data_IF_743570366401
#
_entry.id   IF_743570366401
#
_cell.length_a   1.000
_cell.length_b   1.000
_cell.length_c   1.000
_cell.angle_alpha   90.00
_cell.angle_beta   90.00
_cell.angle_gamma   90.00
#
_symmetry.space_group_name_H-M   'P 1'
#
loop_
_entity.id
_entity.type
_entity.pdbx_description
1 polymer ?
#
# COMPACT_ATOMS: atom_id res chain seq x y z
N UNK A 1 -41.98 -40.45 16.96
CA UNK A 1 -43.65 -41.35 17.11
C UNK A 1 -44.32 -39.73 17.98
N UNK A 2 -44.86 -39.44 17.78
CA UNK A 2 -46.61 -39.35 16.61
C UNK A 2 -46.11 -38.90 15.09
N UNK A 3 -47.02 -39.49 14.49
CA UNK A 3 -46.71 -39.39 13.09
C UNK A 3 -48.02 -38.80 12.32
N UNK A 4 -48.15 -38.55 11.13
CA UNK A 4 -49.49 -39.01 9.76
C UNK A 4 -50.47 -37.98 10.40
N UNK A 5 -51.40 -37.78 9.31
CA UNK A 5 -50.82 -37.40 7.49
C UNK A 5 -51.65 -35.66 7.61
N UNK A 6 -51.57 -35.53 5.97
CA UNK A 6 -51.98 -35.77 4.67
C UNK A 6 -53.64 -36.39 4.40
N UNK A 7 -54.12 -35.83 3.41
CA UNK A 7 -53.55 -35.49 2.17
C UNK A 7 -54.99 -34.87 1.02
N UNK A 8 -54.51 -34.37 -0.39
CA UNK A 8 -55.79 -33.69 -1.08
C UNK A 8 -56.48 -34.64 -1.85
N UNK A 9 -57.51 -33.78 -2.63
CA UNK A 9 -56.46 -34.13 -4.40
C UNK A 9 -57.07 -33.12 -5.59
N UNK A 10 -56.61 -33.19 -6.56
CA UNK A 10 -57.08 -32.58 -8.07
C UNK A 10 -58.26 -32.01 -8.47
N UNK A 11 -58.34 -31.06 -9.71
CA UNK A 11 -57.33 -30.60 -10.86
C UNK A 11 -57.78 -29.38 -11.15
N UNK A 12 -57.55 -28.85 -12.35
CA UNK A 12 -57.23 -29.60 -13.98
C UNK A 12 -56.82 -28.54 -14.92
N UNK A 13 -56.54 -28.92 -16.12
CA UNK A 13 -56.01 -28.12 -16.98
C UNK A 13 -56.75 -27.00 -17.83
N UNK A 14 -55.80 -25.97 -18.47
CA UNK A 14 -56.24 -25.59 -19.90
C UNK A 14 -55.42 -24.25 -19.87
N UNK A 15 -55.30 -23.62 -21.16
CA UNK A 15 -53.98 -22.76 -21.75
C UNK A 15 -54.35 -21.74 -22.87
N UNK A 16 -53.28 -20.61 -22.45
CA UNK A 16 -52.46 -19.61 -23.32
C UNK A 16 -53.89 -18.96 -24.16
N UNK A 17 -53.24 -17.44 -24.34
CA UNK A 17 -53.30 -16.53 -25.79
C UNK A 17 -53.00 -15.03 -25.08
N UNK A 18 -51.74 -14.38 -26.15
CA UNK A 18 -52.03 -13.13 -26.25
C UNK A 18 -52.54 -12.21 -27.33
N UNK A 19 -52.55 -10.69 -27.11
CA UNK A 19 -52.63 -10.19 -27.89
C UNK A 19 -51.18 -9.21 -28.62
N UNK A 20 -51.46 -8.75 -29.53
CA UNK A 20 -50.20 -7.72 -30.04
C UNK A 20 -50.49 -6.47 -30.23
N UNK A 21 -49.55 -5.60 -30.21
CA UNK A 21 -49.43 -4.10 -30.79
C UNK A 21 -50.80 -3.20 -31.81
N UNK A 22 -50.27 -1.75 -31.46
CA UNK A 22 -50.26 -1.18 -32.68
C UNK A 22 -50.07 0.11 -32.36
N UNK A 23 -49.83 1.26 -33.55
CA UNK A 23 -49.28 2.68 -33.38
C UNK A 23 -49.60 3.65 -34.79
N UNK A 24 -49.83 4.50 -35.07
CA UNK A 24 -49.47 5.52 -35.39
C UNK A 24 -48.40 6.49 -34.92
N UNK A 25 -47.82 7.14 -35.54
CA UNK A 25 -47.58 8.06 -36.64
C UNK A 25 -48.39 9.24 -36.62
N UNK A 26 -47.98 10.60 -37.47
CA UNK A 26 -46.85 11.39 -37.28
C UNK A 26 -47.13 13.00 -37.81
N UNK A 27 -46.37 13.86 -37.88
CA UNK A 27 -46.14 15.25 -37.98
C UNK A 27 -46.86 15.52 -39.70
N UNK A 28 -46.92 16.67 -39.73
CA UNK A 28 -45.40 18.05 -39.25
C UNK A 28 -46.04 19.47 -39.19
N UNK A 29 -45.97 20.66 -39.40
CA UNK A 29 -45.53 21.74 -39.00
C UNK A 29 -46.24 23.45 -39.25
N UNK A 30 -46.31 24.40 -39.21
CA UNK A 30 -45.52 25.65 -39.59
C UNK A 30 -45.43 26.94 -39.27
N UNK A 31 -44.52 27.88 -39.21
CA UNK A 31 -44.29 29.17 -39.61
C UNK A 31 -45.46 30.26 -38.99
N UNK A 32 -44.99 31.16 -37.59
CA UNK A 32 -44.21 32.56 -38.31
C UNK A 32 -44.59 33.87 -38.58
N UNK A 33 -44.45 34.81 -38.46
CA UNK A 33 -44.02 36.43 -39.23
C UNK A 33 -45.01 37.57 -38.74
N UNK A 34 -43.67 38.45 -38.61
CA UNK A 34 -44.04 40.37 -38.63
C UNK A 34 -44.77 40.78 -37.11
N UNK A 35 -44.56 41.89 -36.93
CA UNK A 35 -43.52 43.15 -37.45
C UNK A 35 -44.37 44.53 -36.49
N UNK A 36 -43.56 45.74 -36.38
CA UNK A 36 -42.55 46.46 -36.63
C UNK A 36 -42.09 47.69 -36.31
N UNK A 37 -40.98 48.22 -36.03
CA UNK A 37 -40.54 48.85 -36.05
C UNK A 37 -40.52 49.84 -34.97
N UNK A 38 -39.98 51.09 -34.20
CA UNK A 38 -38.57 51.72 -35.21
C UNK A 38 -38.16 53.15 -33.94
N UNK A 39 -36.91 53.47 -33.97
CA UNK A 39 -36.40 54.78 -33.56
C UNK A 39 -36.17 54.45 -31.95
N UNK A 40 -34.66 55.14 -31.29
CA UNK A 40 -33.90 55.86 -31.63
C UNK A 40 -32.63 54.88 -30.58
N UNK A 41 -31.35 55.83 -30.76
CA UNK A 41 -30.30 56.14 -29.61
C UNK A 41 -29.42 55.69 -30.17
N UNK A 42 -27.89 56.74 -30.29
CA UNK A 42 -26.77 56.70 -30.38
C UNK A 42 -26.25 56.28 -29.52
N UNK A 43 -24.91 55.32 -29.26
CA UNK A 43 -23.55 55.33 -28.00
C UNK A 43 -22.27 54.67 -28.83
N UNK A 44 -21.27 55.29 -28.19
CA UNK A 44 -20.22 55.68 -28.58
C UNK A 44 -18.91 54.47 -28.47
N UNK A 45 -17.64 54.14 -29.43
CA UNK A 45 -16.97 53.78 -29.40
C UNK A 45 -16.56 52.71 -28.17
N UNK A 46 -16.09 51.51 -28.18
CA UNK A 46 -15.38 50.47 -27.70
C UNK A 46 -14.36 50.35 -27.66
N UNK A 47 -13.31 49.88 -27.20
CA UNK A 47 -12.08 49.45 -27.77
C UNK A 47 -10.95 48.49 -27.73
N UNK A 48 -10.86 47.79 -29.21
CA UNK A 48 -10.66 45.99 -29.11
C UNK A 48 -8.55 46.57 -28.72
N UNK A 49 -8.68 45.77 -27.63
CA UNK A 49 -7.21 44.95 -27.16
C UNK A 49 -7.21 43.55 -27.53
N UNK A 50 -6.12 43.68 -28.25
CA UNK A 50 -5.36 41.91 -28.82
C UNK A 50 -5.05 41.53 -27.88
N UNK A 51 -5.71 41.04 -26.67
CA UNK A 51 -4.85 39.88 -26.54
C UNK A 51 -4.27 38.88 -27.12
N UNK A 52 -2.92 38.80 -27.57
CA UNK A 52 -2.40 37.64 -27.77
C UNK A 52 -2.50 36.86 -27.38
N UNK A 53 -2.43 35.43 -27.69
CA UNK A 53 -1.94 33.91 -27.86
C UNK A 53 -0.91 33.86 -26.75
N UNK A 54 -0.52 33.99 -25.70
CA UNK A 54 0.65 33.66 -24.86
C UNK A 54 0.30 32.47 -24.11
N UNK A 55 0.06 31.43 -24.55
CA UNK A 55 -0.51 30.26 -24.59
C UNK A 55 0.34 28.94 -24.74
N UNK A 56 1.58 29.37 -24.41
CA UNK A 56 2.76 28.84 -24.52
C UNK A 56 3.57 28.74 -24.26
N UNK A 57 4.20 28.74 -22.53
CA UNK A 57 5.26 28.05 -21.85
C UNK A 57 4.73 27.58 -20.20
N UNK A 58 3.80 27.39 -19.67
CA UNK A 58 3.32 25.74 -18.73
C UNK A 58 4.25 25.35 -18.91
N UNK A 59 6.14 25.38 -18.11
CA UNK A 59 7.10 24.34 -18.21
C UNK A 59 6.15 22.95 -17.41
N UNK A 60 5.92 21.98 -18.46
CA UNK A 60 5.61 20.87 -18.44
C UNK A 60 6.99 20.38 -17.65
N UNK A 61 7.19 20.42 -16.12
CA UNK A 61 7.67 19.61 -15.12
C UNK A 61 6.88 18.16 -15.07
N UNK A 62 8.02 17.39 -16.02
CA UNK A 62 8.28 16.07 -15.84
C UNK A 62 8.72 15.29 -14.53
N UNK A 63 7.69 14.83 -14.26
CA UNK A 63 8.09 13.83 -12.90
C UNK A 63 8.93 12.78 -13.25
N UNK A 64 9.75 12.94 -12.45
CA UNK A 64 11.12 12.01 -12.84
C UNK A 64 10.54 10.28 -12.67
N UNK A 65 11.11 9.83 -14.24
CA UNK A 65 10.82 8.50 -13.83
C UNK A 65 12.19 7.72 -14.29
N UNK A 66 12.49 7.11 -13.35
CA UNK A 66 13.71 6.32 -13.10
C UNK A 66 13.69 4.82 -13.66
N UNK A 67 14.57 5.26 -14.86
CA UNK A 67 14.55 3.73 -15.74
C UNK A 67 15.38 2.89 -15.98
N UNK A 68 16.75 3.92 -15.40
CA UNK A 68 17.87 3.29 -15.67
C UNK A 68 18.12 2.90 -14.17
N UNK A 69 18.72 1.86 -14.68
CA UNK A 69 19.64 1.14 -12.96
C UNK A 69 20.51 1.79 -12.51
N UNK A 70 21.62 2.40 -13.16
CA UNK A 70 22.54 3.45 -12.71
C UNK A 70 22.35 4.48 -11.49
N UNK A 71 20.67 4.86 -11.55
CA UNK A 71 20.12 5.91 -10.73
C UNK A 71 19.70 5.16 -9.45
N UNK A 72 19.90 4.21 -9.18
CA UNK A 72 19.62 3.28 -8.60
C UNK A 72 20.39 2.28 -8.05
N UNK A 73 20.23 1.53 -6.21
CA UNK A 73 20.95 0.25 -5.99
C UNK A 73 19.87 -1.02 -5.76
N UNK A 74 19.57 -1.62 -6.65
CA UNK A 74 18.84 -2.94 -6.92
C UNK A 74 19.60 -4.26 -6.31
N UNK A 75 19.18 -5.00 -5.56
CA UNK A 75 19.47 -6.43 -4.79
C UNK A 75 18.67 -7.26 -5.06
N UNK A 76 18.08 -8.08 -6.04
CA UNK A 76 17.90 -9.39 -5.97
C UNK A 76 18.15 -10.16 -5.16
N UNK A 77 17.42 -10.52 -3.94
CA UNK A 77 18.16 -11.67 -2.48
C UNK A 77 18.24 -12.93 -3.22
N UNK A 78 19.37 -13.62 -2.65
CA UNK A 78 19.37 -15.31 -3.05
C UNK A 78 18.46 -16.22 -2.61
N UNK A 79 17.73 -17.25 -3.33
CA UNK A 79 17.30 -18.10 -3.46
C UNK A 79 17.37 -19.04 -3.87
N UNK A 80 17.19 -19.99 -3.31
CA UNK A 80 17.22 -21.30 -4.05
C UNK A 80 16.07 -22.50 -4.20
N UNK A 81 14.56 -21.75 -3.64
CA UNK A 81 13.91 -22.50 -3.45
C UNK A 81 12.77 -22.30 -4.96
N UNK A 82 11.68 -23.31 -5.54
CA UNK A 82 11.16 -22.64 -6.59
C UNK A 82 10.37 -21.17 -6.35
N UNK A 83 9.94 -20.86 -7.28
CA UNK A 83 9.14 -18.98 -7.41
C UNK A 83 7.67 -19.94 -6.81
N UNK A 84 7.47 -18.91 -6.20
CA UNK A 84 6.03 -18.94 -5.53
C UNK A 84 6.10 -17.02 -4.72
N UNK A 85 4.78 -16.74 -5.23
CA UNK A 85 4.43 -15.10 -4.71
C UNK A 85 4.52 -14.97 -3.32
N UNK A 86 5.43 -13.82 -3.47
CA UNK A 86 5.90 -13.50 -2.12
C UNK A 86 4.35 -12.17 -1.76
N UNK A 87 3.52 -13.37 -0.67
CA UNK A 87 2.26 -12.62 -0.26
C UNK A 87 2.57 -11.80 0.98
N UNK A 88 3.35 -11.64 2.14
CA UNK A 88 3.79 -10.66 2.87
C UNK A 88 5.16 -10.89 3.02
N UNK A 89 5.64 -9.38 3.65
CA UNK A 89 7.39 -9.53 3.60
C UNK A 89 7.15 -8.48 4.42
N UNK A 90 8.08 -8.16 5.50
CA UNK A 90 8.65 -7.45 6.40
C UNK A 90 9.71 -7.71 6.92
N UNK A 91 10.85 -6.51 6.96
CA UNK A 91 11.85 -6.42 8.01
C UNK A 91 11.91 -6.55 8.99
N UNK A 92 12.86 -6.81 9.77
CA UNK A 92 13.00 -7.25 11.59
C UNK A 92 13.11 -5.82 11.98
N UNK A 93 12.46 -5.56 13.47
CA UNK A 93 12.76 -4.06 14.23
C UNK A 93 14.30 -3.40 13.85
N UNK A 94 15.41 -4.56 14.11
CA UNK A 94 16.51 -4.07 14.01
C UNK A 94 17.10 -3.85 12.70
N UNK A 95 16.59 -4.25 11.64
CA UNK A 95 17.12 -3.59 10.18
C UNK A 95 18.14 -4.31 9.93
N UNK A 96 18.34 -5.92 10.36
CA UNK A 96 19.33 -6.38 10.42
C UNK A 96 18.89 -7.90 9.39
N UNK A 97 17.62 -7.73 8.84
CA UNK A 97 16.69 -8.84 8.46
C UNK A 97 15.88 -8.71 7.93
N UNK A 98 14.99 -9.61 6.89
CA UNK A 98 13.97 -9.36 5.91
C UNK A 98 13.38 -11.13 5.68
N UNK A 99 12.20 -10.71 6.32
CA UNK A 99 11.29 -12.16 6.51
C UNK A 99 9.71 -12.24 4.93
N UNK A 100 10.28 -12.76 4.29
CA UNK A 100 8.82 -12.85 3.37
C UNK A 100 8.12 -14.39 4.08
N UNK A 101 7.07 -14.13 3.55
CA UNK A 101 6.14 -15.25 3.62
C UNK A 101 5.20 -15.43 1.94
N UNK A 102 5.91 -16.81 1.20
CA UNK A 102 5.30 -16.65 0.20
C UNK A 102 4.20 -17.56 -0.22
N UNK A 103 3.21 -17.95 -1.39
CA UNK A 103 1.92 -18.21 -1.56
C UNK A 103 1.99 -19.96 -0.93
N UNK A 104 3.14 -20.12 -1.24
CA UNK A 104 3.07 -22.01 -0.43
C UNK A 104 3.34 -21.73 0.61
N UNK A 105 3.25 -21.44 1.70
CA UNK A 105 3.20 -21.20 3.17
C UNK A 105 4.70 -21.40 3.77
N UNK A 106 5.54 -21.47 2.80
CA UNK A 106 6.78 -21.38 3.60
C UNK A 106 7.10 -19.79 3.57
N UNK A 107 8.16 -19.78 4.85
CA UNK A 107 8.76 -18.61 5.10
C UNK A 107 10.39 -18.50 4.84
N UNK A 108 11.11 -17.41 3.97
CA UNK A 108 12.40 -16.90 3.59
C UNK A 108 13.00 -15.71 4.60
N UNK A 109 13.91 -16.62 4.99
CA UNK A 109 14.40 -14.96 6.47
C UNK A 109 16.07 -14.98 5.50
N UNK A 110 16.24 -13.60 5.58
CA UNK A 110 17.41 -13.18 4.74
C UNK A 110 17.98 -11.89 5.89
N UNK A 111 19.43 -12.68 6.11
CA UNK A 111 20.39 -11.51 7.06
C UNK A 111 22.11 -11.32 6.69
N UNK A 112 21.54 -10.11 6.79
CA UNK A 112 22.62 -9.22 6.25
C UNK A 112 23.71 -9.51 7.99
N UNK A 113 25.25 -9.38 7.30
CA UNK A 113 26.25 -10.08 8.79
C UNK A 113 26.64 -8.57 8.43
N UNK A 114 27.60 -8.43 9.83
CA UNK A 114 28.85 -7.61 9.99
C UNK A 114 30.26 -7.45 9.46
N UNK A 115 30.23 -7.18 8.38
CA UNK A 115 32.00 -7.09 7.64
C UNK A 115 32.31 -5.59 7.53
N UNK A 116 33.40 -6.05 6.80
CA UNK A 116 34.27 -4.93 6.35
C UNK A 116 33.23 -3.92 5.40
N UNK A 117 32.69 -4.50 4.62
CA UNK A 117 31.88 -4.08 3.47
C UNK A 117 30.06 -3.68 3.80
N UNK A 118 29.99 -4.45 4.78
CA UNK A 118 29.14 -3.52 5.98
C UNK A 118 28.97 -3.80 7.41
N UNK A 119 29.92 -2.53 7.61
CA UNK A 119 29.83 -2.05 9.19
C UNK A 119 28.85 -2.78 10.51
N UNK A 120 27.11 -1.93 9.80
CA UNK A 120 26.17 -1.66 10.73
C UNK A 120 26.09 -3.19 10.59
N UNK A 121 25.55 -4.03 9.81
CA UNK A 121 24.84 -5.66 9.16
C UNK A 121 23.47 -4.76 9.04
N UNK A 122 23.27 -3.70 8.96
CA UNK A 122 21.58 -3.35 8.39
C UNK A 122 21.78 -4.16 7.11
N UNK A 123 20.32 -3.90 6.39
CA UNK A 123 20.34 -4.36 4.89
C UNK A 123 20.33 -3.05 4.28
N UNK A 124 21.27 -3.57 3.12
CA UNK A 124 21.61 -2.95 2.06
C UNK A 124 21.03 -3.39 0.64
N UNK A 125 21.23 -2.88 -0.24
CA UNK A 125 21.85 -3.63 -2.18
C UNK A 125 23.02 -3.46 -2.41
N UNK A 126 23.81 -3.16 -1.45
CA UNK A 126 25.45 -2.92 -1.80
C UNK A 126 25.88 -4.37 -1.31
N UNK A 127 25.14 -4.93 -0.39
CA UNK A 127 25.91 -6.17 -0.21
C UNK A 127 24.78 -7.30 0.34
N UNK A 128 25.04 -8.74 -0.64
CA UNK A 128 24.10 -9.63 -0.24
C UNK A 128 24.14 -10.20 0.84
N UNK A 129 22.65 -10.36 1.50
CA UNK A 129 22.41 -11.20 2.50
C UNK A 129 22.75 -12.77 2.32
N UNK A 130 22.97 -13.48 3.62
CA UNK A 130 22.61 -14.97 3.66
C UNK A 130 21.30 -15.08 3.67
N UNK A 131 20.74 -16.35 2.62
CA UNK A 131 19.34 -17.20 2.94
C UNK A 131 20.14 -17.65 4.45
N UNK A 132 19.21 -17.78 5.43
CA UNK A 132 19.66 -17.91 6.70
C UNK A 132 18.33 -19.34 7.37
N UNK A 133 18.76 -20.67 7.75
CA UNK A 133 18.04 -21.50 8.01
C UNK A 133 19.14 -21.17 9.17
N UNK A 134 18.36 -22.36 10.43
CA UNK A 134 18.72 -22.94 12.25
C UNK A 134 20.04 -24.13 11.08
N UNK A 135 20.43 -24.66 12.09
CA UNK A 135 21.52 -26.00 11.60
C UNK A 135 20.57 -27.03 11.88
N UNK A 136 19.31 -27.31 12.10
CA UNK A 136 19.20 -28.47 12.50
C UNK A 136 18.27 -28.51 10.59
N UNK A 137 18.27 -27.80 9.81
CA UNK A 137 17.58 -27.88 8.50
C UNK A 137 16.24 -27.56 8.50
N UNK A 138 15.67 -27.60 9.57
CA UNK A 138 14.72 -26.84 10.11
C UNK A 138 13.57 -25.65 8.78
N UNK A 139 12.57 -25.88 8.12
CA UNK A 139 11.96 -24.96 7.23
C UNK A 139 10.69 -24.14 8.42
N UNK A 140 10.74 -22.95 7.82
CA UNK A 140 9.14 -22.16 8.83
C UNK A 140 8.18 -22.26 7.93
N UNK A 141 7.38 -23.13 8.04
CA UNK A 141 6.34 -23.38 6.85
C UNK A 141 4.90 -23.15 8.14
N UNK A 142 3.88 -22.64 7.95
CA UNK A 142 2.68 -23.00 8.01
C UNK A 142 1.73 -23.78 7.77
N UNK A 143 1.16 -24.42 8.64
CA UNK A 143 -0.36 -25.58 8.57
C UNK A 143 -1.13 -24.79 6.91
N UNK A 144 -1.64 -25.56 6.40
CA UNK A 144 -2.27 -25.08 5.09
C UNK A 144 -3.62 -26.18 5.05
N UNK A 145 -4.56 -25.19 4.66
CA UNK A 145 -6.05 -26.15 4.78
C UNK A 145 -6.11 -26.35 3.67
N UNK A 146 -6.32 -28.44 3.84
CA UNK A 146 -6.06 -28.81 2.72
C UNK A 146 -7.71 -28.70 1.80
N UNK A 147 -8.27 -28.11 2.33
CA UNK A 147 -9.91 -28.22 1.34
C UNK A 147 -9.64 -26.35 0.41
N UNK A 148 -8.74 -25.88 0.64
CA UNK A 148 -8.38 -24.74 -0.42
C UNK A 148 -7.31 -24.65 -1.18
N UNK A 149 -7.55 -24.22 -2.09
CA UNK A 149 -5.41 -23.88 -2.96
C UNK A 149 -4.97 -22.92 -1.76
N UNK A 150 -3.86 -22.94 -1.77
CA UNK A 150 -2.74 -22.17 -0.63
C UNK A 150 -2.19 -20.65 -1.68
N UNK A 151 -2.55 -20.89 -3.11
CA UNK A 151 -2.36 -19.38 -3.87
C UNK A 151 -3.33 -18.75 -3.21
N UNK A 152 -5.22 -18.93 -3.00
CA UNK A 152 -6.69 -18.43 -2.92
C UNK A 152 -6.56 -18.35 -1.15
N UNK A 153 -5.34 -18.69 -0.07
CA UNK A 153 -5.57 -18.98 1.27
C UNK A 153 -5.33 -17.37 1.41
N UNK A 154 -6.03 -16.66 2.07
CA UNK A 154 -5.44 -15.51 2.96
C UNK A 154 -4.06 -15.68 3.62
N UNK A 155 -3.03 -14.84 3.57
CA UNK A 155 -2.00 -14.85 4.60
C UNK A 155 -2.06 -13.78 5.16
N UNK A 156 -1.33 -14.13 6.78
CA UNK A 156 -0.82 -12.74 7.21
C UNK A 156 0.33 -12.99 8.12
N UNK A 157 1.07 -12.35 8.75
CA UNK A 157 2.45 -12.58 9.18
C UNK A 157 2.60 -11.20 10.58
N UNK A 158 3.25 -11.09 11.18
CA UNK A 158 3.22 -9.97 12.97
C UNK A 158 4.57 -10.53 13.68
N UNK A 159 5.33 -9.61 13.18
CA UNK A 159 6.43 -9.95 14.17
C UNK A 159 6.75 -9.05 15.69
N UNK A 160 7.08 -10.01 16.42
CA UNK A 160 7.71 -9.41 17.77
C UNK A 160 8.49 -8.11 17.89
N UNK A 161 8.01 -7.39 18.88
CA UNK A 161 8.67 -6.49 18.82
C UNK A 161 10.87 -6.48 19.30
N UNK A 162 10.85 -7.49 20.05
CA UNK A 162 12.76 -8.06 19.84
C UNK A 162 12.84 -8.77 18.60
N UNK A 163 12.49 -9.13 17.72
CA UNK A 163 13.02 -10.02 16.38
C UNK A 163 12.62 -11.66 17.32
N UNK A 164 12.43 -11.69 17.85
CA UNK A 164 12.55 -13.29 18.59
C UNK A 164 11.22 -14.20 17.79
N UNK A 165 10.31 -14.03 17.36
CA UNK A 165 8.93 -14.07 17.36
C UNK A 165 8.50 -14.08 16.39
N UNK A 166 7.47 -14.66 15.36
CA UNK A 166 6.98 -14.18 14.56
C UNK A 166 5.30 -15.27 14.77
N UNK A 167 4.41 -14.72 14.69
CA UNK A 167 3.22 -15.15 14.48
C UNK A 167 2.44 -15.37 12.82
N UNK A 168 2.14 -16.30 12.60
CA UNK A 168 1.60 -16.77 11.01
C UNK A 168 1.04 -17.45 10.55
N UNK A 169 0.07 -17.07 9.63
CA UNK A 169 -0.77 -18.10 9.23
C UNK A 169 -1.10 -18.21 7.33
N UNK A 170 -1.78 -18.84 6.87
CA UNK A 170 -1.80 -19.43 5.92
C UNK A 170 -2.88 -20.30 5.18
N UNK A 171 -3.73 -19.91 5.53
CA UNK A 171 -4.98 -20.49 5.42
C UNK A 171 -5.82 -21.79 6.69
N UNK A 172 -4.73 -22.68 7.26
CA UNK A 172 -4.40 -23.11 8.13
C UNK A 172 -4.69 -22.47 9.77
N UNK A 173 -4.09 -23.02 10.29
CA UNK A 173 -3.71 -22.12 11.99
C UNK A 173 -3.21 -21.00 12.19
N UNK A 174 -3.05 -20.75 13.08
CA UNK A 174 -2.10 -19.49 13.68
C UNK A 174 -1.26 -19.73 14.70
N UNK A 175 0.23 -19.94 14.02
CA UNK A 175 1.20 -20.52 14.86
C UNK A 175 2.48 -19.21 15.01
N UNK A 176 2.73 -19.76 16.22
CA UNK A 176 3.55 -18.80 16.88
C UNK A 176 5.23 -19.57 16.55
N UNK A 177 6.00 -19.10 15.72
CA UNK A 177 7.81 -19.75 15.55
C UNK A 177 8.69 -18.50 15.92
N UNK A 178 9.62 -19.66 16.51
CA UNK A 178 11.00 -19.08 17.14
C UNK A 178 11.53 -18.99 16.19
N UNK A 179 12.59 -17.40 15.82
CA UNK A 179 13.42 -17.05 14.89
C UNK A 179 14.56 -17.08 14.39
N UNK A 180 14.87 -18.11 15.95
CA UNK A 180 16.11 -18.42 15.95
C UNK A 180 16.34 -20.16 15.24
N UNK A 181 15.43 -20.98 15.40
CA UNK A 181 15.44 -22.75 15.62
C UNK A 181 13.94 -22.55 14.46
N UNK A 182 13.17 -21.87 13.69
CA UNK A 182 12.37 -22.13 12.96
C UNK A 182 10.71 -22.84 13.91
N UNK A 183 10.80 -23.65 14.76
CA UNK A 183 10.39 -24.68 15.44
C UNK A 183 8.75 -23.50 15.77
N UNK A 184 7.49 -24.26 15.10
CA UNK A 184 6.56 -23.91 16.36
C UNK A 184 7.00 -24.26 17.69
N UNK A 185 6.07 -23.43 18.50
CA UNK A 185 6.00 -22.84 19.58
C UNK A 185 4.74 -23.23 20.22
N UNK A 186 3.08 -22.43 19.92
CA UNK A 186 2.01 -22.82 19.83
C UNK A 186 1.52 -22.55 18.55
N UNK A 187 0.06 -23.22 18.50
CA UNK A 187 -0.64 -23.15 17.77
C UNK A 187 -2.08 -22.74 18.00
N UNK A 188 -2.95 -21.67 17.30
CA UNK A 188 -4.17 -21.70 17.82
C UNK A 188 -5.04 -21.53 16.98
N UNK A 189 -6.35 -21.04 17.15
CA UNK A 189 -7.87 -20.93 16.40
C UNK A 189 -7.47 -21.77 15.43
N UNK A 190 -8.04 -23.06 15.19
CA UNK A 190 -8.19 -24.19 14.11
C UNK A 190 -9.04 -23.30 12.92
N UNK A 191 -9.06 -23.07 11.57
CA UNK A 191 -9.88 -22.84 11.02
C UNK A 191 -11.22 -23.80 10.80
N UNK A 192 -12.49 -23.60 10.50
CA UNK A 192 -13.03 -22.72 10.39
C UNK A 192 -13.44 -21.17 10.99
N UNK A 193 -13.19 -20.00 10.82
CA UNK A 193 -12.37 -18.92 9.90
C UNK A 193 -11.27 -19.18 9.84
N UNK A 194 -10.90 -19.08 9.30
CA UNK A 194 -9.66 -18.64 8.69
C UNK A 194 -9.23 -17.05 8.96
N UNK A 195 -7.98 -17.10 9.34
CA UNK A 195 -6.98 -15.70 9.92
C UNK A 195 -6.35 -15.07 8.23
N UNK A 196 -6.61 -14.02 8.59
CA UNK A 196 -6.55 -13.04 7.56
C UNK A 196 -5.58 -11.79 7.67
N UNK A 197 -5.36 -11.25 9.39
CA UNK A 197 -4.69 -10.57 9.54
C UNK A 197 -4.17 -10.46 10.78
N UNK A 198 -3.10 -10.01 11.22
CA UNK A 198 -2.39 -10.01 12.59
C UNK A 198 -2.10 -8.62 13.10
N UNK A 199 -2.41 -8.40 14.28
CA UNK A 199 -2.00 -7.23 15.44
C UNK A 199 -1.75 -6.95 16.27
N UNK A 200 -0.12 -7.59 17.15
CA UNK A 200 0.10 -7.56 18.30
C UNK A 200 -0.21 -6.07 18.95
N UNK A 201 -1.13 -6.33 19.88
CA UNK A 201 -1.66 -4.82 21.09
C UNK A 201 -0.42 -4.34 21.45
N UNK A 202 -0.28 -2.80 21.62
CA UNK A 202 1.34 -2.35 21.63
C UNK A 202 0.92 -1.88 23.19
N UNK A 203 0.77 -2.16 23.95
CA UNK A 203 1.21 -2.37 25.21
C UNK A 203 0.92 -3.72 26.02
N UNK A 204 0.48 -4.44 25.70
CA UNK A 204 -0.09 -5.72 26.31
C UNK A 204 0.51 -6.59 24.87
N UNK A 205 2.10 -7.59 25.49
CA UNK A 205 2.64 -8.63 24.53
C UNK A 205 1.80 -9.84 24.46
N UNK A 206 0.90 -9.97 25.46
CA UNK A 206 -0.27 -11.16 25.41
C UNK A 206 -1.56 -10.97 24.76
N UNK A 207 -1.84 -9.88 23.89
CA UNK A 207 -2.64 -9.40 23.30
C UNK A 207 -2.50 -9.12 21.84
N UNK A 208 -3.81 -10.04 21.11
CA UNK A 208 -3.62 -9.87 19.86
C UNK A 208 -4.87 -9.73 19.11
N UNK A 209 -5.20 -8.48 18.24
CA UNK A 209 -6.20 -8.11 17.15
C UNK A 209 -5.71 -9.40 16.26
N UNK A 210 -6.41 -10.48 15.72
CA UNK A 210 -7.13 -11.29 14.55
C UNK A 210 -8.03 -11.01 13.21
N UNK A 211 -7.55 -10.60 12.48
CA UNK A 211 -8.61 -10.33 11.08
C UNK A 211 -9.67 -11.57 10.97
N UNK A 212 -10.47 -11.77 10.35
CA UNK A 212 -11.09 -13.18 10.11
C UNK A 212 -11.62 -13.34 8.75
N UNK A 213 -11.95 -14.68 8.16
CA UNK A 213 -12.58 -14.44 7.23
C UNK A 213 -14.25 -14.68 7.07
N UNK A 214 -14.54 -14.41 8.27
CA UNK A 214 -16.12 -14.40 8.57
C UNK A 214 -16.66 -12.98 9.17
N UNK A 215 -15.84 -11.83 8.12
CA UNK A 215 -15.87 -10.41 8.74
C UNK A 215 -15.48 -9.64 10.09
N UNK A 216 -14.93 -10.56 11.12
CA UNK A 216 -14.93 -10.15 12.41
C UNK A 216 -13.29 -10.22 12.45
N UNK A 217 -13.19 -9.27 13.62
CA UNK A 217 -11.94 -9.33 14.19
C UNK A 217 -11.85 -9.96 15.67
N UNK A 218 -11.08 -10.93 15.93
CA UNK A 218 -11.19 -11.25 17.47
C UNK A 218 -9.74 -10.98 17.83
N UNK A 219 -10.32 -10.34 19.24
CA UNK A 219 -9.30 -9.67 19.68
C UNK A 219 -8.47 -11.18 21.37
N UNK A 220 -8.21 -11.39 20.88
CA UNK A 220 -7.13 -13.28 21.30
C UNK A 220 -6.25 -12.94 22.69
N UNK A 221 -5.94 -14.05 23.33
CA UNK A 221 -5.16 -13.49 24.84
C UNK A 221 -4.14 -15.00 24.79
N UNK A 222 -3.28 -15.25 23.98
CA UNK A 222 -2.10 -16.19 23.68
C UNK A 222 -1.25 -16.51 25.22
N UNK A 223 -2.02 -15.59 26.28
CA UNK A 223 -1.39 -16.34 27.52
C UNK A 223 -2.40 -17.50 28.20
N UNK A 224 -3.66 -17.71 28.06
CA UNK A 224 -4.71 -18.64 28.68
C UNK A 224 -5.52 -19.28 27.15
N UNK A 225 -4.65 -18.86 26.22
CA UNK A 225 -5.56 -19.30 25.12
C UNK A 225 -7.29 -19.08 24.37
N UNK A 226 -7.62 -17.48 25.14
CA UNK A 226 -8.95 -17.31 25.01
C UNK A 226 -9.12 -16.44 24.02
N UNK A 227 -10.48 -16.08 23.80
CA UNK A 227 -11.34 -14.89 22.65
C UNK A 227 -11.31 -14.28 23.54
N UNK A 228 -10.96 -12.95 24.02
CA UNK A 228 -11.79 -12.01 25.10
C UNK A 228 -12.89 -11.81 24.74
N UNK A 229 -12.70 -10.86 23.29
CA UNK A 229 -13.54 -10.32 22.62
C UNK A 229 -13.88 -10.53 21.02
N UNK A 230 -15.17 -10.49 20.48
CA UNK A 230 -15.07 -10.68 18.66
C UNK A 230 -16.27 -9.38 18.50
N UNK A 231 -15.23 -8.63 17.58
CA UNK A 231 -15.73 -7.39 17.27
C UNK A 231 -16.61 -8.09 15.88
N UNK A 232 -17.68 -6.86 15.64
CA UNK A 232 -18.63 -7.75 14.39
C UNK A 232 -18.64 -5.99 14.30
N UNK A 233 -18.66 -5.89 12.50
CA UNK A 233 -19.31 -4.21 11.82
C UNK A 233 -18.82 -3.87 10.54
N UNK A 234 -17.84 -5.25 9.75
CA UNK A 234 -17.92 -5.58 8.42
C UNK A 234 -18.75 -5.88 7.69
N UNK A 235 -18.72 -6.43 6.55
CA UNK A 235 -19.68 -7.13 5.85
C UNK A 235 -19.04 -8.52 5.20
N UNK A 236 -17.35 -8.29 4.70
CA UNK A 236 -16.96 -8.95 4.31
C UNK A 236 -14.92 -9.33 5.08
N UNK A 237 -14.50 -10.44 4.72
CA UNK A 237 -13.35 -10.97 5.44
C UNK A 237 -12.37 -9.21 5.26
N UNK A 238 -11.89 -9.63 6.72
CA UNK A 238 -10.88 -8.35 7.67
C UNK A 238 -9.47 -8.45 6.27
N UNK A 239 -9.35 -7.18 5.88
CA UNK A 239 -7.62 -7.25 5.17
C UNK A 239 -7.04 -5.88 5.55
N UNK A 240 -7.12 -5.14 6.82
CA UNK A 240 -6.26 -4.73 7.96
C UNK A 240 -6.96 -4.27 8.75
N UNK A 241 -5.62 -4.24 9.46
CA UNK A 241 -5.68 -3.95 11.36
C UNK A 241 -4.37 -3.26 11.45
N UNK A 242 -4.59 -1.82 12.37
CA UNK A 242 -3.84 -0.87 12.66
C UNK A 242 -4.14 -0.46 14.19
N UNK A 243 -2.87 -0.44 14.91
CA UNK A 243 -3.37 0.31 16.06
C UNK A 243 -3.02 1.62 16.51
N UNK A 244 -3.43 2.48 16.90
CA UNK A 244 -2.51 3.84 17.86
C UNK A 244 -3.00 3.89 19.17
N UNK A 245 -2.08 4.04 19.46
CA UNK A 245 -1.85 4.15 21.55
C UNK A 245 -2.63 5.62 21.62
N UNK A 246 -1.92 6.80 20.94
CA UNK A 246 -3.00 8.21 20.57
C UNK A 246 -3.86 8.14 20.70
N UNK A 247 -4.29 7.57 19.53
CA UNK A 247 -6.51 7.53 19.57
C UNK A 247 -6.83 6.72 20.56
N UNK A 248 -5.95 5.66 21.67
CA UNK A 248 -6.71 4.34 22.55
C UNK A 248 -7.31 3.64 21.54
N UNK A 249 -7.06 3.46 20.19
CA UNK A 249 -7.52 2.49 19.14
C UNK A 249 -7.27 1.79 18.30
N UNK A 250 -8.26 0.70 18.46
CA UNK A 250 -7.97 -0.41 17.02
C UNK A 250 -8.67 0.05 15.55
N UNK A 251 -7.95 0.09 14.45
CA UNK A 251 -8.31 1.04 12.85
C UNK A 251 -8.78 -0.77 12.58
N UNK A 252 -9.62 -1.24 12.00
CA UNK A 252 -9.66 -2.33 11.23
C UNK A 252 -10.53 -2.19 9.81
N UNK A 253 -10.08 -2.62 8.57
CA UNK A 253 -10.38 -2.56 7.47
C UNK A 253 -11.15 -3.94 6.66
N UNK A 254 -12.12 -3.92 5.91
CA UNK A 254 -13.23 -5.02 5.31
C UNK A 254 -12.83 -4.90 4.09
N UNK A 255 -12.92 -6.03 3.09
CA UNK A 255 -12.92 -6.31 1.48
C UNK A 255 -13.77 -5.49 1.22
N UNK A 256 -15.16 -5.11 2.06
CA UNK A 256 -16.14 -4.27 1.89
C UNK A 256 -15.79 -3.04 1.59
N UNK A 257 -14.66 -2.07 1.55
CA UNK A 257 -13.91 -1.09 1.40
C UNK A 257 -14.79 -0.26 2.68
N UNK A 258 -14.98 -0.64 3.80
CA UNK A 258 -15.42 -0.03 5.06
C UNK A 258 -14.19 -0.38 6.53
N UNK A 259 -14.13 1.16 6.84
CA UNK A 259 -12.82 1.64 7.99
C UNK A 259 -13.91 0.99 8.91
N UNK A 260 -13.72 0.40 10.33
CA UNK A 260 -14.08 0.35 11.44
C UNK A 260 -13.46 1.10 12.60
N UNK A 261 -13.27 1.97 13.37
CA UNK A 261 -12.83 2.52 15.09
C UNK A 261 -13.27 1.63 15.66
N UNK A 262 -12.85 1.33 16.88
CA UNK A 262 -12.88 0.60 17.80
C UNK A 262 -12.03 0.97 19.40
N UNK A 263 -12.89 1.12 20.70
CA UNK A 263 -11.66 1.61 21.32
C UNK A 263 -11.20 0.07 22.24
N UNK A 264 -9.69 0.36 22.53
CA UNK A 264 -8.87 -0.49 22.50
C UNK A 264 -9.35 -1.33 24.47
N UNK A 265 -9.57 -0.06 25.28
CA UNK A 265 -10.11 -0.47 26.60
C UNK A 265 -11.23 -1.13 26.33
N UNK A 266 -12.22 -1.03 26.16
CA UNK A 266 -13.41 -1.49 25.63
C UNK A 266 -13.94 -2.38 24.65
N UNK A 267 -13.03 -2.36 23.53
CA UNK A 267 -13.36 -3.02 22.21
C UNK A 267 -14.50 -2.91 21.69
N UNK A 268 -15.18 -1.63 22.41
CA UNK A 268 -16.61 -1.12 21.75
C UNK A 268 -16.78 -0.12 20.22
N UNK A 269 -17.39 -0.64 19.46
CA UNK A 269 -17.21 0.33 17.74
C UNK A 269 -17.25 1.96 18.40
N UNK A 270 -16.29 2.43 17.78
CA UNK A 270 -16.19 3.96 18.10
C UNK A 270 -17.02 4.51 17.00
N UNK A 271 -16.62 4.07 15.96
CA UNK A 271 -17.32 4.58 14.22
C UNK A 271 -16.34 3.99 13.17
N UNK A 272 -17.72 3.83 12.46
CA UNK A 272 -17.05 3.36 10.63
C UNK A 272 -17.66 4.30 9.65
N UNK A 273 -16.92 4.15 8.93
CA UNK A 273 -16.83 4.63 7.78
C UNK A 273 -16.40 4.06 6.08
N UNK A 274 -17.51 3.98 4.92
CA UNK A 274 -16.75 3.44 3.82
C UNK A 274 -15.96 4.02 2.96
N UNK A 275 -14.76 4.17 2.51
CA UNK A 275 -14.22 4.66 1.60
C UNK A 275 -14.52 5.35 -0.01
N UNK A 276 -14.24 6.38 0.04
CA UNK A 276 -15.32 7.01 -1.08
C UNK A 276 -14.52 6.40 -2.31
N UNK A 277 -15.44 6.17 -3.42
CA UNK A 277 -14.71 6.00 -4.93
C UNK A 277 -14.57 7.16 -5.25
N UNK A 278 -12.84 6.95 -6.45
CA UNK A 278 -12.60 8.09 -7.68
C UNK A 278 -13.42 8.82 -8.34
N UNK A 279 -13.42 9.74 -8.60
CA UNK A 279 -14.64 10.11 -9.53
C UNK A 279 -14.81 9.61 -10.84
N UNK A 280 -15.74 9.39 -11.08
CA UNK A 280 -16.04 8.56 -12.07
C UNK A 280 -16.14 7.36 -12.22
N UNK A 281 -15.80 5.95 -11.23
CA UNK A 281 -16.13 4.79 -10.85
C UNK A 281 -17.17 4.95 -9.85
N UNK A 282 -17.82 3.75 -10.12
CA UNK A 282 -19.11 3.67 -9.34
C UNK A 282 -19.27 3.05 -8.13
N UNK A 283 -19.87 2.98 -7.24
CA UNK A 283 -19.65 2.55 -5.47
C UNK A 283 -21.06 1.73 -5.14
N UNK A 284 -20.67 0.67 -4.40
CA UNK A 284 -19.57 0.48 -3.71
C UNK A 284 -18.06 -0.12 -3.86
N UNK A 285 -17.48 0.61 -3.44
CA UNK A 285 -15.98 -0.52 -3.76
C UNK A 285 -16.04 -2.03 -3.10
N UNK A 286 -15.39 -2.64 -3.62
CA UNK A 286 -15.08 -3.67 -3.11
C UNK A 286 -13.67 -4.56 -3.66
N UNK A 287 -12.57 -4.73 -2.79
CA UNK A 287 -11.69 -5.16 -2.89
C UNK A 287 -10.70 -4.88 -1.47
N UNK A 288 -9.58 -5.27 -1.90
CA UNK A 288 -8.29 -5.55 -0.33
C UNK A 288 -8.19 -3.74 -0.15
N UNK A 289 -8.66 -3.47 1.43
CA UNK A 289 -8.12 -2.45 2.00
C UNK A 289 -7.43 -2.32 3.15
N UNK A 290 -5.75 -2.44 2.46
CA UNK A 290 -4.84 -1.97 3.87
C UNK A 290 -4.96 -0.74 4.43
N UNK A 291 -4.52 -0.92 5.61
CA UNK A 291 -4.53 0.68 6.58
C UNK A 291 -2.94 0.32 7.57
N UNK A 292 -2.88 1.50 7.77
CA UNK A 292 -1.44 1.74 8.56
C UNK A 292 -1.75 3.19 9.12
N UNK A 293 -1.19 3.41 10.68
CA UNK A 293 -0.84 5.00 10.95
C UNK A 293 0.57 5.69 10.76
N UNK A 294 0.12 6.39 10.81
CA UNK A 294 1.48 7.73 10.22
C UNK A 294 2.36 7.48 11.66
N UNK A 295 3.21 7.88 11.77
CA UNK A 295 4.33 7.97 12.89
C UNK A 295 3.10 9.08 13.83
N UNK A 296 2.87 10.26 13.43
CA UNK A 296 2.01 10.88 14.66
C UNK A 296 0.65 9.81 15.39
N UNK A 297 0.48 8.66 14.85
CA UNK A 297 -0.42 8.01 15.48
C UNK A 297 -1.99 8.41 15.65
N UNK A 298 -2.43 9.38 14.43
CA UNK A 298 -3.46 10.32 14.27
C UNK A 298 -4.12 10.24 12.73
N UNK A 299 -3.10 10.41 11.53
CA UNK A 299 -3.10 10.08 10.70
C UNK A 299 -3.13 8.61 10.25
N UNK A 300 -4.18 8.11 9.39
CA UNK A 300 -4.53 6.68 8.93
C UNK A 300 -4.47 6.88 7.17
N UNK A 301 -2.94 5.96 6.82
CA UNK A 301 -2.96 5.84 5.23
C UNK A 301 -3.81 4.79 4.83
N UNK A 302 -4.77 4.84 3.81
CA UNK A 302 -5.22 3.79 3.62
C UNK A 302 -5.48 3.58 2.16
N UNK A 303 -5.05 2.23 1.39
CA UNK A 303 -4.99 1.81 0.08
C UNK A 303 -5.77 0.66 0.09
N UNK A 304 -6.30 0.98 -1.39
CA UNK A 304 -6.93 0.08 -2.08
C UNK A 304 -6.59 -0.25 -3.51
N UNK A 305 -7.08 -0.57 -3.96
CA UNK A 305 -6.80 -1.25 -5.91
C UNK A 305 -6.74 0.17 -6.41
N UNK A 306 -7.80 1.07 -5.99
CA UNK A 306 -8.41 2.02 -7.01
C UNK A 306 -7.72 3.38 -6.58
N UNK A 307 -7.12 3.69 -5.48
CA UNK A 307 -6.44 4.66 -4.21
C UNK A 307 -5.96 4.68 -3.38
N UNK A 308 -4.83 5.36 -3.03
CA UNK A 308 -4.46 6.08 -2.09
C UNK A 308 -5.15 7.07 -0.92
N UNK A 309 -5.20 6.87 0.18
CA UNK A 309 -5.65 7.87 0.54
C UNK A 309 -5.42 8.06 2.26
N UNK A 310 -5.40 9.34 2.64
CA UNK A 310 -5.06 9.83 4.22
C UNK A 310 -6.58 9.95 5.13
N UNK A 311 -6.71 9.64 5.62
CA UNK A 311 -7.49 9.82 6.70
C UNK A 311 -7.29 10.18 8.22
N UNK A 312 -8.12 11.37 8.79
CA UNK A 312 -7.36 11.69 10.46
C UNK A 312 -8.53 10.90 11.05
N UNK A 313 -7.71 11.50 12.21
CA UNK A 313 -8.65 10.24 14.01
C UNK A 313 -9.94 10.41 13.79
N UNK A 314 -10.73 11.35 13.09
CA UNK A 314 -12.45 10.90 13.21
C UNK A 314 -12.55 10.17 11.86
N UNK A 315 -12.23 9.34 11.34
CA UNK A 315 -11.74 9.04 9.71
C UNK A 315 -12.55 10.03 8.99
N UNK A 316 -12.10 10.87 8.61
CA UNK A 316 -12.22 11.57 7.49
C UNK A 316 -11.13 11.36 6.78
N UNK A 317 -11.59 11.86 4.88
CA UNK A 317 -10.69 11.75 4.29
C UNK A 317 -10.22 13.33 4.09
N UNK A 318 -9.01 13.06 4.39
CA UNK A 318 -8.53 14.53 3.86
C UNK A 318 -7.47 15.01 2.70
N UNK A 319 -7.23 13.49 2.66
CA UNK A 319 -6.05 13.84 1.10
C UNK A 319 -6.55 12.30 0.83
N UNK A 320 -6.45 12.28 -1.29
CA UNK A 320 -7.37 11.05 -1.91
C UNK A 320 -6.43 11.40 -3.30
N UNK A 321 -5.28 10.26 -3.68
CA UNK A 321 -4.55 10.01 -4.89
C UNK A 321 -5.38 8.48 -5.36
N UNK A 322 -5.55 9.27 -7.19
CA UNK A 322 -5.97 7.78 -7.92
C UNK A 322 -5.04 7.16 -8.95
N UNK A 323 -4.74 5.87 -9.11
CA UNK A 323 -3.84 6.03 -10.47
C UNK A 323 -4.74 6.73 -11.65
N UNK A 324 -3.23 7.11 -12.62
CA UNK A 324 -3.56 7.97 -13.83
C UNK A 324 -2.36 8.13 -14.33
N UNK A 325 -2.54 8.97 -15.64
CA UNK A 325 -1.14 9.53 -15.96
C UNK A 325 -0.14 8.84 -16.20
N UNK A 326 1.23 8.82 -15.71
CA UNK A 326 2.14 8.10 -15.50
C UNK A 326 2.54 6.91 -14.55
N UNK A 327 1.25 6.85 -13.93
CA UNK A 327 0.75 5.70 -13.07
C UNK A 327 -0.37 4.92 -12.88
N UNK A 328 -0.59 4.54 -14.24
CA UNK A 328 -2.02 4.33 -14.72
C UNK A 328 -2.74 2.92 -13.49
N UNK A 329 -2.15 1.92 -13.63
CA UNK A 329 -2.16 0.40 -13.49
C UNK A 329 -2.78 0.58 -11.64
N UNK A 330 -3.36 -0.66 -11.56
CA UNK A 330 -4.21 -0.87 -10.50
C UNK A 330 -2.77 -1.04 -9.21
N UNK A 331 -2.99 -0.19 -8.01
CA UNK A 331 -2.52 -0.40 -6.81
C UNK A 331 -2.30 -1.81 -6.16
N UNK A 332 -0.99 -2.51 -6.22
CA UNK A 332 -1.04 -3.56 -5.58
C UNK A 332 -0.70 -3.80 -3.72
N UNK A 333 -0.12 -2.38 -3.40
CA UNK A 333 0.19 -2.51 -2.09
C UNK A 333 0.97 -1.22 -1.82
N UNK A 334 0.88 -0.04 -0.77
CA UNK A 334 1.66 0.89 -0.58
C UNK A 334 1.90 1.09 1.12
N UNK A 335 2.75 1.73 1.66
CA UNK A 335 2.81 2.14 3.19
C UNK A 335 3.97 3.37 3.04
N UNK A 336 3.89 3.77 4.29
CA UNK A 336 4.84 5.03 4.89
C UNK A 336 6.02 4.15 4.60
N UNK A 337 7.26 5.36 4.90
CA UNK A 337 8.77 5.51 4.87
C UNK A 337 8.59 5.08 6.73
N UNK A 338 9.65 4.39 7.08
CA UNK A 338 10.10 4.73 8.11
C UNK A 338 10.34 6.48 9.36
N UNK A 339 10.44 7.28 8.80
CA UNK A 339 10.35 8.69 9.09
C UNK A 339 9.00 9.05 8.67
N UNK A 340 7.47 8.41 7.87
CA UNK A 340 6.72 9.30 7.68
C UNK A 340 6.58 10.29 6.66
N UNK A 341 7.73 10.27 6.24
CA UNK A 341 7.63 11.51 5.15
C UNK A 341 7.04 10.85 3.85
N UNK A 342 7.55 9.80 3.39
CA UNK A 342 7.10 9.15 1.83
C UNK A 342 6.02 8.55 2.13
N UNK A 343 5.26 8.02 1.04
CA UNK A 343 4.86 6.79 0.85
C UNK A 343 5.36 6.30 -0.39
N UNK A 344 5.44 4.88 -0.18
CA UNK A 344 5.73 4.28 -1.53
C UNK A 344 4.76 3.00 -1.78
N UNK A 345 4.33 3.27 -3.10
CA UNK A 345 3.02 2.72 -3.37
C UNK A 345 3.64 2.01 -5.03
N UNK A 346 3.64 0.29 -5.01
CA UNK A 346 3.49 -0.33 -6.22
C UNK A 346 2.30 -0.83 -6.67
N UNK A 347 2.78 -0.85 -8.14
CA UNK A 347 1.55 -0.89 -9.18
C UNK A 347 1.69 -2.07 -10.05
N UNK A 348 0.13 -2.84 -10.67
CA UNK A 348 0.21 -4.06 -11.11
C UNK A 348 1.11 -4.18 -12.37
N UNK A 349 1.81 -2.76 -12.93
CA UNK A 349 2.09 -2.67 -13.98
C UNK A 349 4.18 -3.09 -13.89
N UNK A 350 4.20 -3.16 -12.50
CA UNK A 350 6.15 -3.29 -12.18
C UNK A 350 6.72 -1.87 -11.73
N UNK A 351 5.47 -0.58 -11.59
CA UNK A 351 5.84 0.20 -11.14
C UNK A 351 5.96 0.17 -9.86
N UNK A 352 6.72 1.54 -9.33
CA UNK A 352 7.02 1.98 -7.82
C UNK A 352 6.65 3.65 -7.78
N UNK A 353 5.69 4.03 -7.67
CA UNK A 353 4.94 5.42 -7.00
C UNK A 353 5.77 6.03 -5.59
N UNK A 354 6.60 6.74 -5.68
CA UNK A 354 7.28 7.58 -4.47
C UNK A 354 6.09 8.82 -4.20
N UNK A 355 5.18 9.06 -3.32
CA UNK A 355 5.03 10.00 -3.17
C UNK A 355 5.32 10.91 -1.55
N UNK A 356 4.99 12.36 -1.65
CA UNK A 356 4.78 13.15 -0.36
C UNK A 356 3.96 12.84 0.83
N UNK A 357 4.17 12.26 1.75
CA UNK A 357 3.14 11.82 3.18
C UNK A 357 1.76 13.19 3.15
N UNK A 358 3.00 14.10 3.72
CA UNK A 358 2.20 15.47 4.27
C UNK A 358 0.55 15.62 3.09
N UNK A 359 1.25 15.82 1.41
CA UNK A 359 0.41 16.00 0.44
C UNK A 359 0.16 14.84 -0.31
N UNK A 360 0.56 13.70 -0.37
CA UNK A 360 0.29 12.81 -1.43
C UNK A 360 0.82 13.49 -2.75
N UNK A 361 1.06 14.38 -2.78
CA UNK A 361 2.05 14.39 -4.29
C UNK A 361 2.92 13.55 -4.63
N UNK A 362 2.95 13.31 -5.86
CA UNK A 362 3.75 12.23 -6.45
C UNK A 362 4.95 12.95 -6.77
N UNK A 363 6.15 12.40 -6.51
CA UNK A 363 7.62 12.84 -6.23
C UNK A 363 8.67 12.04 -7.27
N UNK A 364 8.28 10.95 -7.61
CA UNK A 364 9.14 10.14 -8.81
C UNK A 364 8.27 8.64 -9.03
N UNK A 365 8.79 8.27 -10.15
CA UNK A 365 8.31 6.71 -10.59
C UNK A 365 9.81 6.35 -10.51
N UNK A 366 9.42 4.75 -9.95
CA UNK A 366 11.26 4.12 -10.33
C UNK A 366 10.04 2.73 -11.72
N UNK A 367 10.83 2.77 -12.32
CA UNK A 367 10.17 1.87 -13.33
C UNK A 367 10.96 0.38 -12.99
N UNK A 368 10.03 -0.74 -13.31
CA UNK A 368 10.42 -2.20 -13.51
C UNK A 368 12.21 -2.60 -13.99
N UNK A 369 12.26 -1.70 -14.83
CA UNK A 369 13.68 -1.82 -15.71
C UNK A 369 15.01 -1.50 -14.94
N UNK A 370 14.43 -0.54 -13.60
CA UNK A 370 15.76 0.27 -12.93
C UNK A 370 16.11 -1.01 -12.00
N UNK A 371 15.12 -1.44 -11.64
CA UNK A 371 15.58 -2.77 -10.73
C UNK A 371 14.96 -4.14 -10.97
N UNK A 372 14.69 -4.68 -11.92
CA UNK A 372 14.40 -5.90 -12.52
C UNK A 372 15.85 -6.21 -13.64
N UNK A 373 16.58 -6.88 -13.40
CA UNK A 373 17.40 -6.59 -14.53
C UNK A 373 17.13 -7.09 -16.20
N UNK A 374 17.31 -6.75 -17.09
CA UNK A 374 16.69 -6.53 -18.88
C UNK A 374 16.58 -7.63 -19.10
N UNK A 375 16.99 -9.22 -18.58
CA UNK A 375 17.09 -10.47 -19.24
C UNK A 375 16.19 -10.99 -18.39
N UNK A 376 15.54 -10.49 -17.37
CA UNK A 376 13.99 -11.37 -17.07
C UNK A 376 12.94 -10.47 -17.09
N UNK A 377 13.10 -9.69 -18.06
CA UNK A 377 11.39 -8.92 -18.76
C UNK A 377 10.53 -9.51 -19.18
N UNK A 378 10.55 -10.72 -19.73
CA UNK A 378 9.53 -11.79 -20.52
C UNK A 378 8.71 -11.81 -19.69
N UNK A 379 8.74 -11.57 -18.09
CA UNK A 379 7.45 -12.09 -17.23
C UNK A 379 6.75 -10.80 -17.04
N UNK A 380 5.59 -10.48 -16.54
CA UNK A 380 4.41 -9.58 -15.94
C UNK A 380 4.92 -9.39 -14.60
N UNK A 381 6.01 -9.66 -14.07
CA UNK A 381 6.56 -9.62 -12.82
C UNK A 381 6.20 -8.12 -12.63
N UNK A 382 5.77 -7.97 -11.07
CA UNK A 382 5.40 -6.84 -9.94
C UNK A 382 5.18 -6.67 -8.68
N UNK A 383 5.47 -5.94 -7.77
CA UNK A 383 5.45 -6.14 -6.69
C UNK A 383 4.14 -6.17 -5.73
N UNK A 384 4.14 -7.16 -5.06
CA UNK A 384 2.39 -7.50 -4.54
C UNK A 384 2.79 -7.08 -3.02
N UNK A 385 3.62 -6.81 -2.82
CA UNK A 385 3.91 -6.23 -1.00
C UNK A 385 5.09 -5.09 -1.19
N UNK A 386 4.85 -4.10 -0.42
CA UNK A 386 6.39 -3.52 -0.07
C UNK A 386 6.68 -3.12 1.41
N UNK A 387 8.05 -3.24 2.05
CA UNK A 387 8.42 -3.05 3.09
C UNK A 387 9.38 -1.71 3.66
N UNK A 388 9.08 -0.72 4.34
CA UNK A 388 9.74 0.00 4.32
C UNK A 388 11.53 -0.42 5.28
N UNK A 389 12.49 0.21 5.14
CA UNK A 389 13.61 -0.44 5.88
C UNK A 389 13.06 0.10 7.39
N UNK A 390 13.18 -0.37 8.49
CA UNK A 390 12.42 0.50 9.84
C UNK A 390 13.51 1.80 10.15
N UNK A 391 15.13 1.99 9.73
CA UNK A 391 15.35 3.07 9.99
C UNK A 391 16.44 3.70 8.97
N UNK A 392 16.11 3.49 7.96
CA UNK A 392 16.68 4.02 6.85
C UNK A 392 15.71 4.35 5.17
N UNK A 393 14.92 6.07 5.78
CA UNK A 393 13.61 5.83 4.72
C UNK A 393 13.85 6.21 3.48
N UNK A 394 14.69 6.01 2.55
CA UNK A 394 14.42 5.87 1.24
C UNK A 394 15.04 4.51 0.66
N UNK A 395 15.04 3.47 1.74
CA UNK A 395 15.30 1.91 1.58
C UNK A 395 13.74 1.34 1.74
N UNK A 396 13.53 0.57 0.35
CA UNK A 396 12.27 -0.25 0.39
C UNK A 396 12.88 -1.84 0.10
N UNK A 397 11.98 -2.59 0.48
CA UNK A 397 12.19 -4.21 0.19
C UNK A 397 10.91 -4.35 -0.89
N UNK A 398 10.75 -5.27 -1.64
CA UNK A 398 9.87 -5.70 -2.67
C UNK A 398 9.41 -6.93 -2.40
N UNK A 399 8.57 -7.53 -2.43
CA UNK A 399 8.04 -8.82 -3.00
C UNK A 399 7.29 -9.08 -3.82
N UNK A 400 8.05 -10.03 -4.84
CA UNK A 400 6.88 -10.08 -6.07
C UNK A 400 6.54 -10.67 -6.50
N UNK A 401 5.63 -10.67 -7.47
CA UNK A 401 4.15 -11.67 -8.05
C UNK A 401 5.43 -13.51 -8.94
N UNK A 402 6.47 -13.01 -9.37
CA UNK A 402 7.42 -14.04 -9.57
C UNK A 402 8.57 -14.87 -8.33
N UNK A 403 7.99 -14.44 -7.38
CA UNK A 403 8.84 -15.05 -6.02
C UNK A 403 10.18 -14.56 -5.69
N UNK A 404 10.36 -13.26 -6.78
CA UNK A 404 11.92 -12.31 -5.77
C UNK A 404 11.36 -11.59 -5.10
N UNK A 405 12.47 -11.49 -4.35
CA UNK A 405 12.41 -10.18 -3.26
C UNK A 405 13.54 -9.52 -3.64
N UNK A 406 13.54 -8.15 -4.31
CA UNK A 406 14.60 -7.42 -3.94
C UNK A 406 14.31 -6.16 -3.25
N UNK A 407 15.66 -5.71 -2.74
CA UNK A 407 16.06 -4.57 -1.78
C UNK A 407 16.77 -2.95 -2.99
N UNK A 408 16.16 -2.30 -2.76
CA UNK A 408 16.25 -1.03 -3.33
C UNK A 408 16.05 0.10 -2.77
N UNK A 409 17.59 1.03 -3.05
CA UNK A 409 17.93 1.94 -2.69
C UNK A 409 18.47 3.32 -3.50
N UNK A 410 18.32 4.78 -3.23
CA UNK A 410 19.13 5.30 -4.39
C UNK A 410 20.33 5.06 -4.38
N UNK A 411 21.40 5.44 -5.63
CA UNK A 411 22.99 5.28 -6.17
C UNK A 411 23.48 6.00 -4.90
N UNK A 412 22.96 7.51 -4.33
CA UNK A 412 23.73 7.80 -4.02
C UNK A 412 22.82 8.51 -2.43
N UNK A 413 23.54 8.10 -1.62
CA UNK A 413 23.07 8.85 -0.03
C UNK A 413 22.33 9.92 -0.13
N UNK A 414 22.82 11.03 -0.33
CA UNK A 414 22.53 12.39 -0.36
C UNK A 414 21.33 12.69 -1.53
N UNK A 415 20.93 12.05 -2.34
CA UNK A 415 19.82 11.82 -3.52
C UNK A 415 19.03 10.82 -2.80
N UNK A 416 17.67 12.12 -2.57
CA UNK A 416 16.42 11.78 -1.77
C UNK A 416 15.26 11.45 -3.05
N UNK A 417 14.79 10.44 -2.78
CA UNK A 417 13.63 9.88 -3.73
C UNK A 417 12.88 10.98 -4.45
N UNK A 418 12.89 11.89 -5.68
CA UNK A 418 12.44 12.73 -6.44
C UNK A 418 13.23 14.30 -6.21
N UNK A 419 14.14 14.29 -5.58
CA UNK A 419 15.12 15.28 -4.94
C UNK A 419 15.67 16.11 -6.38
N UNK A 420 15.50 17.50 -6.81
CA UNK A 420 16.70 17.70 -7.78
C UNK A 420 18.29 18.18 -7.35
N UNK A 421 19.00 17.28 -8.58
CA UNK A 421 20.41 18.05 -7.57
C UNK A 421 20.66 19.09 -7.22
N UNK A 422 21.02 19.45 -6.15
CA UNK A 422 21.58 20.96 -5.49
C UNK A 422 22.62 21.46 -6.66
N UNK A 423 21.75 22.72 -7.16
CA UNK A 423 22.66 23.81 -8.21
C UNK A 423 23.68 24.03 -7.31
N UNK A 424 24.61 23.23 -7.44
CA UNK A 424 25.98 23.99 -7.10
C UNK A 424 26.12 25.33 -7.23
N UNK A 425 26.54 26.18 -6.31
CA UNK A 425 26.70 27.72 -6.11
C UNK A 425 27.93 27.90 -7.27
N UNK A 426 27.03 28.16 -8.33
CA UNK A 426 27.72 28.41 -9.54
C UNK A 426 29.16 30.17 -8.70
N UNK A 427 30.23 29.80 -9.36
CA UNK A 427 30.75 30.96 -8.56
C UNK A 427 30.71 32.09 -8.72
N UNK A 428 30.38 32.97 -7.87
CA UNK A 428 30.12 34.49 -7.16
C UNK A 428 31.55 35.52 -8.37
N UNK A 429 30.60 36.39 -9.11
CA UNK A 429 31.52 37.08 -10.35
C UNK A 429 32.71 37.54 -9.46
N UNK A 430 34.21 37.01 -10.04
CA UNK A 430 35.16 38.10 -9.43
C UNK A 430 35.10 39.59 -9.81
N UNK A 431 35.05 40.20 -9.13
CA UNK A 431 35.16 42.07 -8.98
C UNK A 431 36.53 42.19 -8.64
N UNK A 432 37.71 41.30 -9.56
CA UNK A 432 39.00 42.08 -9.28
C UNK A 432 39.56 42.88 -9.99
N UNK A 433 39.21 44.28 -10.04
CA UNK A 433 40.08 45.73 -10.66
C UNK A 433 40.47 46.41 -9.45
N UNK A 434 41.76 46.14 -9.00
CA UNK A 434 42.65 47.83 -8.37
C UNK A 434 44.28 47.43 -8.57
N UNK A 435 44.68 47.91 -9.15
CA UNK A 435 46.35 47.87 -9.30
C UNK A 435 46.97 48.00 -8.09
N UNK A 436 48.26 47.22 -7.87
CA UNK A 436 49.30 47.40 -6.55
C UNK A 436 49.70 48.46 -6.75
N UNK A 437 50.02 48.95 -5.53
CA UNK A 437 50.48 50.13 -4.32
C UNK A 437 52.23 49.43 -4.70
N UNK A 438 52.98 50.34 -5.16
CA UNK A 438 54.51 49.89 -4.71
C UNK A 438 55.09 50.22 -3.37
N UNK A 439 55.50 49.38 -2.96
CA UNK A 439 56.26 50.17 -1.71
C UNK A 439 57.91 50.90 -1.84
N UNK A 440 57.93 52.07 -0.56
CA UNK A 440 59.02 52.55 0.37
C UNK A 440 59.01 53.12 1.58
N UNK A 441 59.66 53.44 1.88
CA UNK A 441 60.68 52.58 3.20
C UNK A 441 60.43 52.95 4.61
N UNK A 442 61.15 52.03 5.21
CA UNK A 442 61.01 52.74 6.64
C UNK A 442 62.57 53.30 7.13
N UNK A 443 62.23 53.92 7.80
CA UNK A 443 63.71 54.13 9.29
C UNK A 443 63.15 56.36 9.79
N UNK A 444 63.83 56.68 10.49
CA UNK A 444 64.15 55.81 12.41
C UNK A 444 63.48 56.44 13.23
N UNK A 445 63.04 55.53 14.31
CA UNK A 445 63.25 56.03 15.41
C UNK A 445 63.23 54.98 16.81
#
# INVERSE_FOLDING_TARGET
>A
PLTINALGPASNVSAAIAPTLERPDRGPPAVSISSLGTIDGSRLVDVKPRVAEDVDKIKSWRIPDISDPSQIKALRLPDSIAASKVVRLIYTNSGLSLLALASNAVHKLWKWQRTERNPSGKATANVAPQLWQPPSGTLMTNDINESKPTEESAACIALSKNDSYVMSASGGKVSLFNMMTFKVMTMFMSPPPAATFLAFHPQDNNIIAIGMEDSSVQIYNVRVDEVKTKLKGHQNRITGLAFSPTLNALVSSGADAQLCMWSIDKWEKLKSRFIQAPAGRQSPLVGETKVQFHNDQTHLLVVHESQISVYDSKLECSRSWSPKDALPAPISSAIYSCDGLLVYAGFCDGAIGVFDAETLRFRCRIGPSAYIPTYAVSNTAHPLVIAPHPSEPNQIALGMSDGAVHVVEPSDAELKWGGTPSQDNGPLPSNSSNPPLTGQPSEPR
#
